data_IF_442068584047
#
_entry.id   IF_442068584047
#
_cell.length_a   1.000
_cell.length_b   1.000
_cell.length_c   1.000
_cell.angle_alpha   90.00
_cell.angle_beta   90.00
_cell.angle_gamma   90.00
#
_symmetry.space_group_name_H-M   'P 1'
#
loop_
_entity.id
_entity.type
_entity.pdbx_description
1 polymer ?
#
# COMPACT_ATOMS: atom_id res chain seq x y z
N UNK A 1 -10.42 -4.67 -6.30
CA UNK A 1 -9.65 -3.94 -5.83
C UNK A 1 -8.22 -3.93 -6.61
N UNK A 2 -7.85 -2.42 -7.21
CA UNK A 2 -6.67 -2.46 -8.03
C UNK A 2 -5.12 -2.61 -7.87
N UNK A 3 -4.49 -3.12 -8.41
CA UNK A 3 -2.90 -3.07 -7.68
C UNK A 3 -2.54 -2.14 -9.02
N UNK A 4 -1.37 -1.54 -8.29
CA UNK A 4 -0.24 -0.98 -9.47
C UNK A 4 0.99 -0.96 -9.02
N UNK A 5 2.31 -0.57 -9.58
CA UNK A 5 3.50 -0.87 -9.17
C UNK A 5 4.27 0.07 -9.58
N UNK A 6 3.62 1.45 -9.97
CA UNK A 6 4.40 2.61 -10.71
C UNK A 6 3.94 3.73 -10.28
N UNK A 7 4.63 4.39 -9.60
CA UNK A 7 4.37 6.01 -9.71
C UNK A 7 3.44 6.28 -10.66
N UNK A 8 4.00 6.19 -11.46
CA UNK A 8 3.28 7.07 -12.69
C UNK A 8 1.41 6.66 -12.38
N UNK A 9 0.77 5.17 -12.84
CA UNK A 9 -0.11 4.66 -12.33
C UNK A 9 -0.69 4.87 -11.39
N UNK A 10 -0.13 4.86 -10.01
CA UNK A 10 -0.78 5.57 -8.56
C UNK A 10 -0.98 6.89 -9.01
N UNK A 11 -0.36 7.81 -9.40
CA UNK A 11 -0.73 8.91 -10.05
C UNK A 11 -2.05 9.26 -10.45
N UNK A 12 -2.12 8.32 -11.70
CA UNK A 12 -3.56 8.34 -12.86
C UNK A 12 -4.45 8.08 -12.23
N UNK A 13 -4.58 7.26 -11.12
CA UNK A 13 -5.58 6.69 -10.56
C UNK A 13 -6.01 8.06 -9.37
N UNK A 14 -5.04 8.62 -8.61
CA UNK A 14 -5.35 9.30 -7.63
C UNK A 14 -6.12 10.44 -8.10
N UNK A 15 -5.53 11.22 -9.32
CA UNK A 15 -5.98 12.00 -10.19
C UNK A 15 -7.48 11.75 -10.89
N UNK A 16 -7.48 10.51 -11.15
CA UNK A 16 -9.06 10.39 -11.52
C UNK A 16 -9.85 10.81 -10.41
N UNK A 17 -9.45 10.14 -9.28
CA UNK A 17 -10.61 9.93 -8.06
C UNK A 17 -10.35 11.29 -7.28
N UNK A 18 -9.59 12.39 -7.82
CA UNK A 18 -9.71 13.58 -6.95
C UNK A 18 -10.51 14.99 -8.23
N UNK A 19 -10.69 14.09 -9.66
CA UNK A 19 -11.46 15.24 -10.35
C UNK A 19 -13.38 14.26 -9.93
N UNK A 20 -13.41 13.58 -9.41
CA UNK A 20 -14.65 12.70 -9.20
C UNK A 20 -14.82 12.93 -8.31
N UNK A 21 -14.16 14.27 -7.30
CA UNK A 21 -14.80 14.44 -6.10
C UNK A 21 -14.51 13.59 -4.89
N UNK A 22 -13.83 12.72 -5.16
CA UNK A 22 -13.38 11.71 -4.12
C UNK A 22 -12.13 12.24 -2.76
N UNK A 23 -12.59 11.83 -1.87
CA UNK A 23 -11.78 12.38 -0.61
C UNK A 23 -10.58 10.73 -0.73
N UNK A 24 -9.51 10.77 -0.48
CA UNK A 24 -8.45 9.87 -0.50
C UNK A 24 -7.43 9.88 1.05
N UNK A 25 -7.60 8.73 1.66
CA UNK A 25 -6.66 7.87 2.90
C UNK A 25 -5.95 7.22 2.06
N UNK A 26 -4.44 7.46 3.39
CA UNK A 26 -3.31 6.44 2.52
C UNK A 26 -2.74 6.23 4.01
N UNK A 27 -2.88 4.80 3.48
CA UNK A 27 -2.14 3.93 4.63
C UNK A 27 -0.75 3.24 4.37
N UNK A 28 0.45 3.78 4.54
CA UNK A 28 1.64 2.81 4.42
C UNK A 28 2.16 1.71 5.25
N UNK A 29 2.67 1.00 4.68
CA UNK A 29 3.00 -0.50 5.82
C UNK A 29 4.13 -1.27 5.01
N UNK A 30 4.78 -1.90 5.62
CA UNK A 30 5.86 -2.99 4.90
C UNK A 30 5.11 -4.14 4.43
N UNK A 31 3.89 -4.67 4.45
CA UNK A 31 3.04 -5.93 3.89
C UNK A 31 3.41 -6.86 4.73
N UNK A 32 2.91 -7.71 4.86
CA UNK A 32 2.53 -8.93 6.20
C UNK A 32 1.87 -8.73 6.82
N UNK A 33 0.26 -8.34 6.65
CA UNK A 33 -0.56 -7.40 7.03
C UNK A 33 -1.67 -8.33 8.05
N UNK A 34 -2.19 -7.89 9.45
CA UNK A 34 -2.66 -8.96 10.30
C UNK A 34 -3.78 -7.88 10.62
N UNK A 35 -4.80 -8.31 11.49
CA UNK A 35 -5.69 -7.16 12.11
C UNK A 35 -5.30 -6.05 12.30
N UNK A 36 -4.53 -5.86 13.28
CA UNK A 36 -4.18 -4.34 13.71
C UNK A 36 -4.15 -3.50 12.20
N UNK A 37 -3.42 -4.24 10.77
CA UNK A 37 -3.21 -3.62 9.71
C UNK A 37 -5.12 -3.07 8.95
N UNK A 38 -5.47 -4.00 9.32
CA UNK A 38 -6.82 -4.36 8.77
C UNK A 38 -7.71 -3.18 9.35
N UNK A 39 -7.65 -2.90 11.19
CA UNK A 39 -8.38 -1.55 11.39
C UNK A 39 -7.60 -0.57 11.34
N UNK A 40 -6.52 -0.30 11.02
CA UNK A 40 -6.33 1.48 10.38
C UNK A 40 -6.75 1.39 9.17
N UNK A 41 -7.16 0.12 7.79
CA UNK A 41 -7.63 0.56 7.19
C UNK A 41 -9.08 0.70 6.94
N UNK A 42 -9.78 0.01 8.07
CA UNK A 42 -11.24 -0.01 8.01
C UNK A 42 -11.57 1.68 8.98
N UNK A 43 -10.46 2.20 9.46
CA UNK A 43 -10.64 3.59 10.07
C UNK A 43 -10.41 4.19 8.62
N UNK A 44 -9.64 4.30 7.82
CA UNK A 44 -9.68 5.24 6.66
C UNK A 44 -10.56 5.42 5.85
N UNK A 45 -11.03 4.17 5.81
CA UNK A 45 -12.11 3.99 4.90
C UNK A 45 -13.71 4.65 5.31
N UNK A 46 -13.46 4.74 7.09
CA UNK A 46 -14.50 5.55 7.56
C UNK A 46 -14.69 7.17 7.21
N UNK A 47 -13.69 7.57 7.18
CA UNK A 47 -13.14 8.89 7.45
C UNK A 47 -12.99 9.40 5.59
N UNK A 48 -13.02 8.67 4.60
CA UNK A 48 -12.57 8.93 2.96
C UNK A 48 -13.34 8.03 2.08
N UNK A 49 -13.52 8.62 0.85
CA UNK A 49 -14.49 7.79 0.12
C UNK A 49 -13.19 6.60 -0.56
N UNK A 50 -12.18 6.72 -0.52
CA UNK A 50 -11.49 5.96 -1.00
C UNK A 50 -9.88 5.92 -0.22
N UNK A 51 -9.33 4.53 -0.08
CA UNK A 51 -8.16 4.65 0.43
C UNK A 51 -7.75 3.48 -0.41
N UNK A 52 -6.00 4.25 -0.12
CA UNK A 52 -4.69 3.96 -0.61
C UNK A 52 -3.80 2.90 0.45
N UNK A 53 -3.08 1.70 0.26
CA UNK A 53 -2.65 1.23 1.03
C UNK A 53 -1.16 0.68 0.18
N UNK A 54 -0.26 1.15 0.82
CA UNK A 54 1.10 1.33 -0.31
C UNK A 54 1.85 -0.01 0.90
N UNK A 55 2.44 -1.01 -0.17
CA UNK A 55 3.32 -1.97 0.83
C UNK A 55 4.57 -1.92 -0.17
N UNK A 56 5.62 -1.12 0.88
CA UNK A 56 6.84 -1.50 0.45
C UNK A 56 8.23 -1.75 1.92
N UNK A 57 8.62 -2.28 1.18
CA UNK A 57 10.29 -3.03 2.13
C UNK A 57 10.98 -1.89 1.99
N UNK A 58 11.04 -1.03 2.81
CA UNK A 58 11.84 -0.24 2.86
C UNK A 58 13.53 -0.60 3.02
N UNK A 59 14.59 -0.49 2.26
CA UNK A 59 15.88 -1.39 2.27
C UNK A 59 16.81 -0.19 2.96
N UNK A 60 16.42 0.96 3.70
CA UNK A 60 16.91 1.80 3.96
C UNK A 60 16.87 1.56 5.65
N UNK A 61 15.38 1.29 6.17
CA UNK A 61 15.47 0.41 7.75
C UNK A 61 16.18 -0.95 7.93
N UNK A 62 16.74 -1.23 7.20
CA UNK A 62 17.48 -2.87 7.61
C UNK A 62 19.07 -2.08 7.33
N UNK A 63 19.13 -2.78 8.62
CA UNK A 63 21.17 -2.36 8.74
C UNK A 63 21.94 -3.26 8.03
N UNK A 64 23.18 -3.07 7.87
CA UNK A 64 24.38 -4.03 7.06
C UNK A 64 23.90 -5.91 7.13
N UNK A 65 23.82 -5.62 8.29
CA UNK A 65 23.59 -7.11 8.77
C UNK A 65 22.07 -7.70 9.03
N UNK A 66 21.72 -6.92 8.68
CA UNK A 66 19.66 -7.28 8.54
C UNK A 66 19.68 -7.97 7.18
N UNK A 67 18.42 -9.31 6.72
CA UNK A 67 18.59 -9.49 5.32
C UNK A 67 16.96 -8.90 4.79
N UNK A 68 17.14 -7.71 4.14
CA UNK A 68 16.01 -8.06 3.43
C UNK A 68 15.13 -8.89 2.87
N UNK A 69 16.05 -9.79 2.14
CA UNK A 69 15.40 -10.66 1.34
C UNK A 69 14.67 -11.75 2.24
N UNK A 70 15.08 -12.02 3.85
CA UNK A 70 14.33 -12.66 4.21
C UNK A 70 12.87 -11.94 5.20
N UNK A 71 12.66 -10.65 4.97
CA UNK A 71 11.74 -10.12 5.28
C UNK A 71 10.01 -10.57 4.49
N UNK A 72 8.68 -10.92 5.78
CA UNK A 72 7.94 -11.84 5.35
C UNK A 72 7.40 -11.43 4.30
N UNK A 73 7.08 -11.84 3.27
CA UNK A 73 6.04 -11.52 2.42
C UNK A 73 5.19 -12.34 2.03
N UNK A 74 3.68 -11.68 1.74
CA UNK A 74 2.70 -12.49 1.52
C UNK A 74 1.48 -11.84 1.02
N UNK A 75 1.76 -11.31 -0.65
CA UNK A 75 1.35 -10.55 -1.32
C UNK A 75 -0.60 -11.04 -1.16
N UNK A 76 -0.61 -12.58 -1.29
CA UNK A 76 -1.99 -12.85 -1.54
C UNK A 76 -2.75 -12.43 -0.32
N UNK A 77 -2.24 -12.57 0.85
CA UNK A 77 -2.88 -12.39 1.99
C UNK A 77 -3.09 -11.16 2.46
N UNK A 78 -2.07 -9.81 1.93
CA UNK A 78 -2.46 -8.64 1.85
C UNK A 78 -3.52 -8.02 1.32
N UNK A 79 -3.88 -8.56 -0.23
CA UNK A 79 -4.59 -8.38 -0.80
C UNK A 79 -6.09 -8.82 -0.12
N UNK A 80 -6.19 -9.85 0.70
CA UNK A 80 -7.21 -10.21 1.29
C UNK A 80 -7.84 -9.49 2.50
N UNK A 81 -6.51 -9.06 3.32
CA UNK A 81 -6.55 -8.15 4.24
C UNK A 81 -7.47 -6.84 4.54
N UNK A 82 -6.36 -6.15 3.11
CA UNK A 82 -6.85 -4.55 2.08
C UNK A 82 -8.53 -4.80 1.95
N UNK A 83 -8.54 -5.90 1.10
CA UNK A 83 -9.80 -5.43 0.30
C UNK A 83 -11.16 -6.06 1.36
N UNK A 84 -11.01 -6.64 2.42
CA UNK A 84 -12.01 -6.99 3.31
C UNK A 84 -12.24 -5.63 4.33
N UNK A 85 -11.18 -5.12 4.37
CA UNK A 85 -11.34 -3.45 5.41
C UNK A 85 -11.13 -2.39 4.84
N UNK A 86 -11.94 -2.53 3.47
CA UNK A 86 -12.56 -1.72 2.46
C UNK A 86 -11.08 -1.24 1.52
N UNK A 87 -10.10 -1.06 1.48
CA UNK A 87 -9.20 -1.22 1.09
C UNK A 87 -9.53 -0.63 -0.39
N UNK A 88 -9.32 -0.02 -1.51
CA UNK A 88 -9.22 0.66 -2.65
C UNK A 88 -8.69 0.14 -3.75
N UNK A 89 -6.68 0.43 -3.52
CA UNK A 89 -6.18 -0.05 -3.80
C UNK A 89 -4.54 0.21 -3.10
N UNK A 90 -3.73 -1.08 -3.98
CA UNK A 90 -3.09 -1.19 -3.37
C UNK A 90 -1.60 -1.11 -4.13
N UNK A 91 -0.71 -0.04 -3.46
CA UNK A 91 0.21 0.54 -3.94
C UNK A 91 1.47 -0.39 -3.65
N UNK A 92 2.43 -1.52 -4.50
CA UNK A 92 3.41 -2.48 -4.14
C UNK A 92 4.32 -2.44 -4.86
N UNK A 93 5.11 -1.04 -5.27
CA UNK A 93 6.31 -1.01 -5.77
C UNK A 93 7.72 -1.73 -5.77
N UNK A 94 8.42 -1.78 -6.82
CA UNK A 94 9.76 -2.44 -6.65
C UNK A 94 10.86 -1.60 -5.67
N UNK A 95 12.07 -1.90 -5.32
CA UNK A 95 12.77 -0.96 -4.94
C UNK A 95 13.40 -0.09 -6.00
N UNK A 96 13.63 -0.17 -7.07
CA UNK A 96 14.69 0.46 -8.50
C UNK A 96 13.00 1.35 -8.59
N UNK A 97 11.86 1.61 -8.43
CA UNK A 97 10.95 2.12 -8.86
C UNK A 97 11.01 3.44 -7.82
N UNK A 98 11.52 3.21 -6.41
CA UNK A 98 11.37 4.16 -5.08
C UNK A 98 12.61 4.63 -4.99
N UNK A 99 13.55 3.98 -5.61
CA UNK A 99 14.94 4.50 -5.74
C UNK A 99 15.93 4.13 -6.70
N UNK A 100 15.40 4.88 -7.81
CA UNK A 100 16.16 4.95 -9.18
C UNK A 100 17.29 5.20 -8.99
N UNK A 101 18.55 4.25 -9.83
CA UNK A 101 19.48 5.14 -9.93
C UNK A 101 20.80 3.82 -10.77
#
# INVERSE_FOLDING_TARGET
MILVKSIKELRTQVELWKNEGKSIGFVPTMGYLHEGHGSLISKAKSQNDKVIVSIFVNPTQFGPNEDLDKYPRDLENDKKVVSSNGGDLIFAPEVKEMYPS
#
